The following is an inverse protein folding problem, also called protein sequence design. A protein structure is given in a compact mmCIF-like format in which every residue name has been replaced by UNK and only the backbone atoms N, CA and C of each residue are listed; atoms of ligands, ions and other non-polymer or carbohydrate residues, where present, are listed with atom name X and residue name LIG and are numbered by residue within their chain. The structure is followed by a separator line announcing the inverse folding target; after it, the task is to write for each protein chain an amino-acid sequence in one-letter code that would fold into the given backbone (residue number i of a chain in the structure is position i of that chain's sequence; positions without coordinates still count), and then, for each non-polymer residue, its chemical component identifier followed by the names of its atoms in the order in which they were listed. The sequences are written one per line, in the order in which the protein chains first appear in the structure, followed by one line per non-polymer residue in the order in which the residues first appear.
data_IF_706639582637
#
_entry.id   IF_706639582637
#
_cell.length_a   1.000
_cell.length_b   1.000
_cell.length_c   1.000
_cell.angle_alpha   90.00
_cell.angle_beta   90.00
_cell.angle_gamma   90.00
#
_symmetry.space_group_name_H-M   'P 1'
#
loop_
_entity.id
_entity.type
_entity.pdbx_description
1 polymer ?
#
# COMPACT_ATOMS: atom_id res chain seq x y z
N UNK A 1 -70.19 16.33 -18.18
CA UNK A 1 -69.69 16.94 -19.28
C UNK A 1 -68.00 16.78 -19.89
N UNK A 2 -68.15 15.12 -20.82
CA UNK A 2 -67.46 14.99 -21.54
C UNK A 2 -65.89 14.87 -21.20
N UNK A 3 -65.09 13.80 -21.03
CA UNK A 3 -64.42 13.00 -22.03
C UNK A 3 -62.95 13.94 -21.94
N UNK A 4 -61.68 13.29 -21.79
CA UNK A 4 -61.17 11.94 -22.15
C UNK A 4 -60.19 11.44 -21.47
N UNK A 5 -59.67 10.66 -21.66
CA UNK A 5 -58.14 9.96 -21.51
C UNK A 5 -57.07 9.93 -22.42
N UNK A 6 -56.12 10.65 -22.37
CA UNK A 6 -55.15 10.29 -23.33
C UNK A 6 -54.16 9.53 -22.96
N UNK A 7 -53.60 8.45 -23.42
CA UNK A 7 -52.86 7.53 -23.65
C UNK A 7 -51.57 8.04 -24.29
N UNK A 8 -50.75 8.09 -23.53
CA UNK A 8 -49.37 8.46 -23.88
C UNK A 8 -48.24 7.34 -24.02
N UNK A 9 -48.59 6.59 -24.89
CA UNK A 9 -47.37 5.35 -25.33
C UNK A 9 -46.25 5.44 -24.66
N UNK A 10 -45.52 4.29 -23.99
CA UNK A 10 -44.74 3.55 -23.30
C UNK A 10 -43.96 3.68 -24.79
N UNK A 11 -42.55 4.59 -24.68
CA UNK A 11 -41.81 4.77 -25.63
C UNK A 11 -40.72 3.81 -24.91
N UNK A 12 -39.54 2.70 -25.44
CA UNK A 12 -38.70 2.10 -25.13
C UNK A 12 -37.49 2.93 -25.44
N UNK A 13 -37.60 3.36 -24.73
CA UNK A 13 -35.88 4.07 -25.35
C UNK A 13 -34.74 2.89 -25.72
N UNK A 14 -34.51 2.77 -26.99
CA UNK A 14 -33.67 1.91 -26.77
C UNK A 14 -32.30 2.70 -26.92
N UNK A 15 -31.46 2.73 -25.97
CA UNK A 15 -30.33 2.95 -25.34
C UNK A 15 -29.34 2.36 -26.51
N UNK A 16 -28.88 3.40 -27.52
CA UNK A 16 -27.58 2.94 -28.12
C UNK A 16 -26.14 2.42 -27.35
N UNK A 17 -26.31 1.54 -27.38
CA UNK A 17 -24.88 0.65 -26.50
C UNK A 17 -24.17 1.41 -27.56
N UNK A 18 -23.35 2.25 -26.82
CA UNK A 18 -22.61 3.49 -27.34
C UNK A 18 -21.18 1.83 -27.32
N UNK A 19 -20.99 1.73 -28.74
CA UNK A 19 -19.57 1.01 -28.55
C UNK A 19 -18.27 1.59 -28.29
N UNK A 20 -17.94 1.45 -27.24
CA UNK A 20 -16.87 2.19 -26.72
C UNK A 20 -15.54 1.62 -27.51
N UNK A 21 -15.75 2.47 -28.16
CA UNK A 21 -14.18 2.21 -29.04
C UNK A 21 -12.83 2.23 -27.96
N UNK A 22 -12.70 0.77 -28.13
CA UNK A 22 -11.45 0.35 -27.52
C UNK A 22 -10.22 1.06 -27.99
N UNK A 23 -9.94 1.99 -27.55
CA UNK A 23 -8.66 3.04 -27.52
C UNK A 23 -8.72 3.62 -26.35
N UNK A 24 -9.36 3.97 -25.10
CA UNK A 24 -9.27 4.97 -23.98
C UNK A 24 -8.09 4.24 -23.43
N UNK A 25 -6.87 3.64 -23.68
CA UNK A 25 -6.29 3.06 -23.03
C UNK A 25 -4.98 3.65 -24.31
N UNK A 26 -4.11 5.07 -23.46
CA UNK A 26 -3.12 5.35 -24.02
C UNK A 26 -1.80 4.19 -24.15
N UNK A 27 -1.10 4.43 -25.78
CA UNK A 27 -0.30 3.71 -26.08
C UNK A 27 0.86 4.63 -26.69
N UNK A 28 2.19 4.67 -25.53
CA UNK A 28 2.86 5.74 -25.72
C UNK A 28 4.44 3.89 -25.74
N UNK A 29 4.93 4.47 -26.90
CA UNK A 29 6.67 3.64 -27.17
C UNK A 29 5.97 2.07 -27.43
N UNK A 30 4.49 1.81 -28.04
CA UNK A 30 4.40 0.35 -28.24
C UNK A 30 3.91 -0.25 -25.97
N UNK A 31 3.75 0.73 -25.28
CA UNK A 31 3.36 -0.31 -24.04
C UNK A 31 1.95 0.70 -24.09
N UNK A 32 0.87 -0.51 -23.84
CA UNK A 32 -0.39 0.37 -23.52
C UNK A 32 -0.49 0.48 -22.17
N UNK A 33 -1.27 1.60 -21.78
CA UNK A 33 -1.10 2.80 -20.96
C UNK A 33 -0.02 3.06 -20.09
N UNK A 34 0.62 3.08 -20.66
CA UNK A 34 1.93 4.10 -20.84
C UNK A 34 1.64 5.77 -21.15
N UNK A 35 1.98 6.33 -20.09
CA UNK A 35 1.61 8.07 -19.76
C UNK A 35 3.12 8.58 -20.43
N UNK A 36 2.83 9.46 -21.77
CA UNK A 36 3.95 10.12 -22.31
C UNK A 36 4.58 11.13 -21.46
N UNK A 37 5.60 10.57 -20.20
CA UNK A 37 6.26 11.28 -19.59
C UNK A 37 7.15 12.50 -20.23
N UNK A 38 7.61 12.26 -21.24
CA UNK A 38 8.55 13.30 -22.09
C UNK A 38 8.00 14.33 -22.33
N UNK A 39 6.81 14.04 -22.87
CA UNK A 39 6.06 15.64 -23.39
C UNK A 39 5.95 16.62 -22.53
N UNK A 40 5.34 16.19 -21.32
CA UNK A 40 5.01 16.48 -19.86
C UNK A 40 5.82 17.92 -19.57
N UNK A 41 7.28 17.01 -19.40
CA UNK A 41 8.63 17.01 -18.76
C UNK A 41 9.14 18.88 -19.43
N UNK A 42 8.55 19.14 -20.65
CA UNK A 42 9.24 20.19 -21.23
C UNK A 42 8.70 21.64 -20.58
N UNK A 43 7.31 21.56 -20.70
CA UNK A 43 6.70 22.98 -19.81
C UNK A 43 6.46 22.68 -18.28
N UNK A 44 6.67 21.72 -17.27
CA UNK A 44 6.59 21.34 -16.02
C UNK A 44 7.74 21.56 -15.26
N UNK A 45 8.39 22.26 -15.03
CA UNK A 45 8.99 22.39 -13.54
C UNK A 45 8.58 22.02 -12.76
N UNK A 46 8.21 20.37 -12.62
CA UNK A 46 7.84 19.61 -11.64
C UNK A 46 9.16 19.90 -10.35
N UNK A 47 8.92 20.67 -9.38
CA UNK A 47 10.03 20.57 -8.65
C UNK A 47 9.37 19.36 -7.62
N UNK A 48 9.84 18.30 -7.68
CA UNK A 48 10.13 17.05 -6.72
C UNK A 48 10.69 17.62 -5.49
N UNK A 49 10.15 18.23 -4.22
CA UNK A 49 10.61 18.34 -3.58
C UNK A 49 11.49 16.88 -3.14
N UNK A 50 12.70 17.28 -2.81
CA UNK A 50 13.72 16.09 -2.50
C UNK A 50 13.24 15.95 -1.28
N UNK A 51 12.40 14.59 -1.23
CA UNK A 51 12.58 13.51 -0.38
C UNK A 51 13.80 12.70 0.10
N UNK A 52 14.74 14.31 1.19
CA UNK A 52 15.59 13.61 1.47
C UNK A 52 14.79 12.61 2.40
N UNK A 53 15.10 11.35 2.51
CA UNK A 53 14.63 11.00 3.75
C UNK A 53 15.76 11.32 4.68
N UNK A 54 14.95 11.69 5.94
CA UNK A 54 15.51 12.37 6.69
C UNK A 54 16.47 11.20 7.20
N UNK A 55 17.31 12.15 7.63
CA UNK A 55 19.06 11.06 7.63
C UNK A 55 18.96 10.29 9.02
N UNK A 56 17.90 9.60 8.96
CA UNK A 56 17.72 8.39 9.87
C UNK A 56 18.84 7.78 10.62
N UNK A 57 19.51 7.80 11.00
CA UNK A 57 21.16 6.67 11.44
C UNK A 57 20.12 6.25 12.42
N UNK A 58 19.71 4.77 12.36
CA UNK A 58 18.61 4.24 12.85
C UNK A 58 19.49 4.02 14.29
N UNK A 59 18.56 4.27 15.36
CA UNK A 59 19.45 4.72 16.50
C UNK A 59 19.49 3.01 17.33
N UNK A 60 20.26 3.26 18.87
CA UNK A 60 20.74 1.52 19.31
C UNK A 60 18.91 1.11 19.50
N UNK A 61 19.16 -0.32 19.48
CA UNK A 61 17.54 -0.74 19.56
C UNK A 61 17.64 -0.88 21.45
N UNK A 62 16.25 -0.63 21.56
CA UNK A 62 16.49 -0.27 23.30
C UNK A 62 15.38 -1.94 23.84
N UNK A 63 16.15 -3.13 24.20
CA UNK A 63 15.71 -4.25 23.94
C UNK A 63 15.47 -4.74 25.51
N UNK A 64 14.68 -5.52 26.21
CA UNK A 64 14.50 -6.10 26.90
C UNK A 64 14.29 -7.63 26.33
N UNK A 65 15.50 -8.53 26.54
CA UNK A 65 15.52 -10.11 26.40
C UNK A 65 14.60 -11.28 27.34
N UNK A 66 14.34 -12.11 26.95
CA UNK A 66 14.03 -13.22 27.45
C UNK A 66 12.89 -12.93 28.46
N UNK A 67 12.05 -12.08 28.81
CA UNK A 67 10.99 -11.29 29.86
C UNK A 67 10.32 -12.39 30.23
N UNK A 68 9.83 -13.79 29.45
CA UNK A 68 8.82 -14.56 29.83
C UNK A 68 7.63 -14.30 29.53
N UNK A 69 7.29 -13.62 28.82
CA UNK A 69 5.89 -12.89 28.39
C UNK A 69 5.77 -13.39 27.48
N UNK A 70 4.30 -13.86 27.09
CA UNK A 70 3.83 -14.38 25.50
C UNK A 70 4.71 -15.97 24.71
N UNK A 71 6.40 -16.01 25.06
CA UNK A 71 6.72 -17.30 24.67
C UNK A 71 7.41 -17.39 26.07
N UNK A 72 6.65 -18.87 26.41
CA UNK A 72 7.08 -19.33 27.53
C UNK A 72 7.66 -21.21 27.16
N UNK A 73 7.77 -21.09 26.15
CA UNK A 73 8.67 -22.44 26.08
C UNK A 73 10.38 -22.43 25.94
N UNK A 74 11.04 -23.20 26.99
CA UNK A 74 11.68 -23.88 27.59
C UNK A 74 12.84 -23.24 26.46
N UNK A 75 14.25 -22.43 26.74
CA UNK A 75 15.01 -22.59 25.42
C UNK A 75 14.68 -21.68 24.52
N UNK A 76 13.43 -20.92 24.22
CA UNK A 76 13.10 -20.39 22.98
C UNK A 76 13.59 -18.78 23.20
N UNK A 77 14.67 -18.26 22.76
CA UNK A 77 15.08 -16.59 22.38
C UNK A 77 13.92 -15.87 22.35
N UNK A 78 13.61 -14.63 23.02
CA UNK A 78 12.64 -13.51 22.62
C UNK A 78 13.20 -12.30 23.06
N UNK A 79 12.70 -11.44 22.20
CA UNK A 79 12.73 -9.79 22.87
C UNK A 79 12.05 -9.24 22.56
N UNK A 80 11.95 -8.26 22.70
CA UNK A 80 11.00 -6.85 22.64
C UNK A 80 11.62 -6.11 22.81
N UNK A 81 10.91 -4.34 22.25
CA UNK A 81 11.58 -3.24 21.94
C UNK A 81 11.07 -2.34 21.27
N UNK A 82 12.04 -1.90 21.20
CA UNK A 82 11.97 -0.02 20.35
C UNK A 82 13.29 0.17 19.63
N UNK A 83 12.87 0.09 18.34
CA UNK A 83 14.06 0.87 17.08
C UNK A 83 13.40 2.27 16.58
N UNK A 84 14.44 3.14 16.78
CA UNK A 84 14.58 4.60 16.62
C UNK A 84 14.69 4.43 15.34
N UNK A 85 13.56 4.94 14.30
CA UNK A 85 13.13 5.47 13.06
C UNK A 85 13.65 6.78 12.97
N UNK A 86 13.13 7.71 13.30
CA UNK A 86 13.79 9.30 13.57
C UNK A 86 14.26 9.55 15.06
N UNK A 87 14.97 10.65 15.23
CA UNK A 87 15.21 11.59 16.38
C UNK A 87 13.97 11.40 17.59
N UNK A 88 12.96 11.43 16.96
CA UNK A 88 11.47 11.10 17.76
C UNK A 88 10.34 10.47 17.51
N UNK A 89 10.50 9.65 16.61
CA UNK A 89 10.01 8.43 16.58
C UNK A 89 10.46 7.12 16.73
N UNK A 90 9.78 6.18 16.95
CA UNK A 90 10.10 4.39 17.12
C UNK A 90 8.99 3.55 17.09
N UNK A 91 9.64 2.14 16.32
CA UNK A 91 8.17 1.66 16.33
C UNK A 91 8.67 0.70 17.50
N UNK A 92 7.86 -0.39 18.09
CA UNK A 92 7.83 -1.31 18.80
C UNK A 92 7.78 -2.53 18.27
N UNK A 93 9.15 -3.62 18.51
CA UNK A 93 8.52 -5.08 17.78
C UNK A 93 8.72 -5.98 18.70
N UNK A 94 8.16 -7.25 18.30
CA UNK A 94 8.12 -8.16 19.38
C UNK A 94 8.95 -9.38 18.97
N UNK A 95 9.78 -10.18 19.19
CA UNK A 95 10.37 -10.86 18.01
C UNK A 95 10.65 -12.48 19.24
N UNK A 96 10.40 -13.55 18.35
CA UNK A 96 10.30 -14.66 18.93
C UNK A 96 11.01 -15.31 17.48
N UNK A 97 12.43 -15.96 18.33
CA UNK A 97 13.54 -16.81 17.82
C UNK A 97 12.33 -17.96 17.27
N UNK A 98 13.02 -18.78 16.07
CA UNK A 98 12.43 -20.01 16.06
C UNK A 98 12.64 -21.35 16.55
N UNK A 99 11.73 -21.78 17.29
CA UNK A 99 11.81 -23.22 18.10
C UNK A 99 12.54 -24.69 17.35
N UNK A 100 12.41 -24.25 16.51
CA UNK A 100 13.88 -24.81 15.49
C UNK A 100 14.46 -25.05 14.68
N UNK A 101 15.81 -24.63 15.06
CA UNK A 101 17.21 -24.40 14.22
C UNK A 101 17.13 -22.92 14.27
N UNK A 102 16.94 -22.09 14.85
CA UNK A 102 16.88 -20.58 15.11
C UNK A 102 18.12 -19.98 14.26
N UNK A 103 19.34 -20.32 14.16
CA UNK A 103 20.63 -20.08 13.48
C UNK A 103 20.17 -19.68 12.04
N UNK A 104 18.86 -21.13 12.15
CA UNK A 104 19.29 -21.33 9.77
C UNK A 104 17.55 -20.81 9.78
N UNK A 105 16.66 -20.77 10.61
CA UNK A 105 15.44 -20.84 10.39
C UNK A 105 14.91 -19.25 9.48
N UNK A 106 14.40 -19.53 8.62
CA UNK A 106 13.75 -18.16 8.15
C UNK A 106 13.42 -17.27 8.93
N UNK A 107 13.83 -15.76 8.82
CA UNK A 107 13.02 -14.37 9.35
C UNK A 107 11.60 -14.81 8.37
N UNK A 108 10.82 -14.50 9.54
CA UNK A 108 9.20 -13.72 9.21
C UNK A 108 8.78 -12.81 9.73
N UNK A 109 8.26 -11.64 9.38
CA UNK A 109 7.59 -10.49 9.58
C UNK A 109 5.79 -10.33 9.22
N UNK A 110 5.66 -9.93 11.15
CA UNK A 110 4.20 -9.90 11.03
C UNK A 110 3.89 -8.64 11.05
N UNK A 111 2.99 -7.83 10.42
CA UNK A 111 2.70 -6.44 10.57
C UNK A 111 1.14 -6.48 9.81
N UNK A 112 0.39 -6.28 11.35
CA UNK A 112 -1.23 -5.92 11.06
C UNK A 112 -1.60 -4.85 10.29
N UNK A 113 -2.67 -5.06 9.91
CA UNK A 113 -2.86 -3.63 8.86
C UNK A 113 -4.25 -2.83 10.00
N UNK A 114 -5.53 -2.42 8.99
CA UNK A 114 -6.21 -1.53 10.18
C UNK A 114 -7.49 -1.59 8.98
#
# INVERSE_FOLDING_TARGET
MLLRPTVFTSLLAVLPVATVLGGQIPVVENVIGGTAVGALLEDAKVTIASVQPAATTPGKLRVTENSGVCETTDGVYQASGYGDLTANESVFFWFFAARNNPDTAPLSVWLNGG
#
